data_IF_129372921506
#
_entry.id   IF_129372921506
#
_cell.length_a   1.000
_cell.length_b   1.000
_cell.length_c   1.000
_cell.angle_alpha   90.00
_cell.angle_beta   90.00
_cell.angle_gamma   90.00
#
_symmetry.space_group_name_H-M   'P 1'
#
loop_
_entity.id
_entity.type
_entity.pdbx_description
1 polymer ?
#
# COMPACT_ATOMS: atom_id res chain seq x y z
N UNK A 1 -5.64 -41.56 63.38
CA UNK A 1 -5.69 -40.86 62.22
C UNK A 1 -5.74 -39.41 63.16
N UNK A 2 -4.89 -38.18 63.58
CA UNK A 2 -4.89 -37.66 64.08
C UNK A 2 -4.61 -36.10 63.05
N UNK A 3 -5.41 -34.84 62.56
CA UNK A 3 -5.78 -34.02 61.96
C UNK A 3 -4.95 -32.85 62.36
N UNK A 4 -4.55 -32.38 61.78
CA UNK A 4 -3.34 -31.02 62.14
C UNK A 4 -4.49 -29.84 62.30
N UNK A 5 -4.75 -29.21 63.02
CA UNK A 5 -5.65 -27.95 62.88
C UNK A 5 -5.28 -26.94 63.14
N UNK A 6 -4.79 -25.84 62.85
CA UNK A 6 -4.08 -24.25 63.66
C UNK A 6 -5.11 -23.00 63.19
N UNK A 7 -5.89 -22.69 64.12
CA UNK A 7 -6.60 -21.44 64.49
C UNK A 7 -5.82 -20.29 65.01
N UNK A 8 -6.14 -19.28 64.51
CA UNK A 8 -5.66 -17.52 65.07
C UNK A 8 -6.73 -17.09 65.93
N UNK A 9 -6.31 -16.92 66.88
CA UNK A 9 -7.30 -16.66 68.36
C UNK A 9 -7.15 -14.97 68.51
N UNK A 10 -7.86 -14.07 68.95
CA UNK A 10 -8.49 -12.86 69.16
C UNK A 10 -9.65 -12.58 69.87
N UNK A 11 -9.65 -12.05 71.28
CA UNK A 11 -10.83 -12.70 72.52
C UNK A 11 -11.09 -11.49 72.41
N UNK A 12 -13.07 -11.28 72.77
CA UNK A 12 -13.48 -10.51 73.37
C UNK A 12 -14.59 -11.37 73.85
N UNK A 13 -15.12 -10.68 75.24
CA UNK A 13 -15.69 -11.38 76.74
C UNK A 13 -17.29 -11.86 76.17
N UNK A 14 -17.98 -11.26 74.98
CA UNK A 14 -19.22 -11.65 74.65
C UNK A 14 -19.39 -12.22 73.27
N UNK A 15 -18.90 -12.80 72.51
CA UNK A 15 -18.59 -13.37 71.19
C UNK A 15 -18.29 -14.44 71.07
N UNK A 16 -19.17 -15.43 70.16
CA UNK A 16 -18.49 -16.72 69.21
C UNK A 16 -17.80 -16.57 67.90
N UNK A 17 -16.38 -16.75 67.84
CA UNK A 17 -15.82 -16.44 67.11
C UNK A 17 -15.38 -17.76 66.58
N UNK A 18 -16.61 -18.44 65.85
CA UNK A 18 -15.63 -19.95 64.69
C UNK A 18 -14.55 -19.82 64.15
N UNK A 19 -13.86 -19.89 64.16
CA UNK A 19 -12.35 -20.15 62.98
C UNK A 19 -12.29 -21.46 62.50
N UNK A 20 -12.82 -21.48 61.25
CA UNK A 20 -13.08 -22.52 60.69
C UNK A 20 -11.81 -23.24 59.87
N UNK A 21 -11.28 -24.27 59.82
CA UNK A 21 -9.89 -24.64 60.11
C UNK A 21 -9.29 -24.27 58.75
N UNK A 22 -8.05 -23.04 58.11
CA UNK A 22 -8.15 -23.04 56.56
C UNK A 22 -7.40 -24.00 55.78
N UNK A 23 -6.76 -25.05 56.65
CA UNK A 23 -6.02 -25.85 56.32
C UNK A 23 -6.00 -27.22 57.07
N UNK A 24 -6.58 -28.56 56.41
CA UNK A 24 -6.72 -30.13 56.86
C UNK A 24 -5.53 -30.58 56.26
N UNK A 25 -4.84 -31.29 56.95
CA UNK A 25 -3.94 -32.41 56.09
C UNK A 25 -3.47 -33.81 56.79
N UNK A 26 -4.35 -34.58 56.66
CA UNK A 26 -3.88 -36.30 57.15
C UNK A 26 -2.80 -36.53 57.32
N UNK A 27 -2.23 -37.12 58.33
CA UNK A 27 -0.99 -36.92 59.40
C UNK A 27 -0.49 -38.33 58.24
N UNK A 28 -1.20 -39.43 57.29
CA UNK A 28 -0.39 -40.66 56.37
C UNK A 28 -0.31 -40.54 55.24
N UNK A 29 0.31 -39.01 55.42
CA UNK A 29 0.88 -38.28 53.78
C UNK A 29 1.92 -38.19 53.56
N UNK A 30 3.21 -38.63 52.74
CA UNK A 30 4.37 -38.14 52.71
C UNK A 30 4.71 -36.94 51.58
N UNK A 31 5.72 -36.63 51.44
CA UNK A 31 6.50 -35.53 50.82
C UNK A 31 6.25 -36.17 48.86
N UNK A 32 5.84 -37.46 48.74
CA UNK A 32 5.85 -37.91 47.22
C UNK A 32 3.95 -37.70 46.98
N UNK A 33 3.62 -38.07 47.89
CA UNK A 33 1.81 -38.05 47.94
C UNK A 33 1.22 -37.56 49.38
N UNK A 34 0.26 -36.65 48.48
CA UNK A 34 -0.67 -36.41 49.65
C UNK A 34 -1.47 -35.53 49.26
N UNK A 35 -2.97 -35.24 50.28
CA UNK A 35 -3.56 -33.90 49.98
C UNK A 35 -3.94 -33.28 51.05
N UNK A 36 -4.43 -31.93 50.85
CA UNK A 36 -4.60 -31.45 51.82
C UNK A 36 -5.43 -30.45 51.37
N UNK A 37 -6.54 -29.65 52.19
CA UNK A 37 -8.03 -29.31 51.86
C UNK A 37 -8.30 -28.08 53.15
N UNK A 38 -9.07 -27.36 51.97
CA UNK A 38 -9.84 -26.08 53.08
C UNK A 38 -10.69 -25.30 52.40
N UNK A 39 -11.57 -23.97 53.11
CA UNK A 39 -12.36 -23.99 52.77
C UNK A 39 -12.52 -22.95 50.88
N UNK A 40 -11.12 -22.38 51.05
CA UNK A 40 -10.90 -21.70 49.17
C UNK A 40 -9.59 -22.38 49.14
N UNK A 41 -9.45 -23.99 49.53
CA UNK A 41 -7.82 -24.06 49.29
C UNK A 41 -7.94 -26.07 48.86
N UNK A 42 -7.49 -26.53 48.17
CA UNK A 42 -7.18 -27.76 47.93
C UNK A 42 -6.07 -27.98 47.18
N UNK A 43 -4.86 -29.55 47.55
CA UNK A 43 -4.19 -29.49 46.84
C UNK A 43 -4.01 -31.32 46.95
N UNK A 44 -3.52 -31.53 46.00
CA UNK A 44 -3.40 -33.08 45.52
C UNK A 44 -1.90 -33.06 45.38
N UNK A 45 -0.87 -33.49 45.77
CA UNK A 45 0.39 -34.23 45.15
C UNK A 45 0.21 -35.40 45.06
N UNK A 46 1.13 -35.57 43.73
CA UNK A 46 1.56 -37.84 43.25
C UNK A 46 2.78 -37.07 42.77
N UNK A 47 3.78 -38.58 42.52
CA UNK A 47 5.35 -38.11 42.37
C UNK A 47 4.76 -37.46 40.80
N UNK A 48 4.24 -38.00 39.77
CA UNK A 48 3.85 -37.14 38.66
C UNK A 48 2.72 -36.21 38.03
N UNK A 49 1.71 -36.03 39.24
CA UNK A 49 0.75 -35.44 39.32
C UNK A 49 0.48 -34.46 40.40
N UNK A 50 -0.08 -33.23 39.74
CA UNK A 50 -0.43 -32.44 40.99
C UNK A 50 -1.40 -31.37 40.57
N UNK A 51 -2.37 -31.57 41.50
CA UNK A 51 -3.75 -30.72 41.61
C UNK A 51 -3.70 -29.80 42.67
N UNK A 52 -3.77 -28.30 42.45
CA UNK A 52 -3.78 -27.31 43.27
C UNK A 52 -4.86 -26.00 42.73
N UNK A 53 -5.69 -25.98 44.00
CA UNK A 53 -6.87 -24.55 44.25
C UNK A 53 -6.72 -23.70 45.27
N UNK A 54 -6.56 -22.75 45.08
CA UNK A 54 -6.76 -21.48 46.20
C UNK A 54 -7.23 -20.49 45.49
N UNK A 55 -8.85 -19.73 46.04
CA UNK A 55 -9.52 -19.29 45.49
C UNK A 55 -9.95 -19.35 44.11
N UNK A 56 -9.90 -18.27 43.20
CA UNK A 56 -9.68 -18.28 41.51
C UNK A 56 -9.00 -18.82 40.84
N UNK A 57 -8.27 -19.16 41.81
CA UNK A 57 -6.55 -19.98 41.09
C UNK A 57 -6.73 -21.76 40.97
N UNK A 58 -6.66 -21.92 40.19
CA UNK A 58 -6.19 -23.74 40.16
C UNK A 58 -5.02 -23.93 39.04
N UNK A 59 -4.17 -24.96 39.01
CA UNK A 59 -3.52 -25.82 38.68
C UNK A 59 -3.80 -27.04 38.75
N UNK A 60 -3.26 -27.81 37.36
CA UNK A 60 -2.64 -29.13 36.91
C UNK A 60 -1.82 -29.32 36.54
N UNK A 61 -1.04 -30.35 36.94
CA UNK A 61 0.46 -30.68 36.61
C UNK A 61 0.76 -32.36 36.21
N UNK A 62 0.80 -32.40 34.85
CA UNK A 62 1.20 -33.72 34.98
C UNK A 62 2.69 -34.04 34.09
N UNK A 63 3.60 -34.23 35.00
CA UNK A 63 4.98 -34.47 34.90
C UNK A 63 5.49 -35.70 33.54
N UNK A 64 4.79 -36.45 33.49
CA UNK A 64 4.86 -37.77 32.77
C UNK A 64 4.56 -37.01 31.09
N UNK A 65 3.43 -36.57 30.98
CA UNK A 65 2.72 -36.21 29.77
C UNK A 65 3.03 -34.80 29.39
N UNK A 66 3.92 -33.90 30.06
CA UNK A 66 4.32 -32.72 30.32
C UNK A 66 3.18 -31.88 30.21
N UNK A 67 2.06 -32.31 30.50
CA UNK A 67 0.88 -31.97 30.67
C UNK A 67 0.23 -30.52 31.64
N UNK A 68 -0.03 -29.51 31.50
CA UNK A 68 -0.52 -28.54 32.63
C UNK A 68 -1.97 -28.12 32.00
N UNK A 69 -2.95 -27.36 32.64
CA UNK A 69 -3.83 -26.76 33.31
C UNK A 69 -3.64 -25.50 34.33
N UNK A 70 -3.47 -24.30 33.77
CA UNK A 70 -3.73 -23.25 34.77
C UNK A 70 -5.22 -22.40 34.19
N UNK A 71 -5.77 -22.38 35.69
CA UNK A 71 -6.97 -20.82 35.22
C UNK A 71 -6.69 -20.11 36.56
N UNK A 72 -6.47 -18.62 36.08
CA UNK A 72 -6.67 -17.57 37.23
C UNK A 72 -7.60 -16.93 36.63
N UNK A 73 -7.75 -15.53 37.70
CA UNK A 73 -9.18 -14.68 37.04
C UNK A 73 -9.41 -14.23 36.02
N UNK A 74 -8.42 -14.19 35.57
CA UNK A 74 -7.58 -12.92 33.88
C UNK A 74 -7.22 -14.36 32.88
N UNK A 75 -6.98 -15.21 33.42
CA UNK A 75 -6.39 -16.48 32.46
C UNK A 75 -6.47 -17.95 32.61
N UNK A 76 -6.68 -18.55 31.31
CA UNK A 76 -6.65 -19.80 31.14
C UNK A 76 -5.31 -20.43 30.50
N UNK A 77 -4.86 -21.50 31.00
CA UNK A 77 -3.99 -22.01 29.81
C UNK A 77 -3.27 -23.13 29.58
N UNK A 78 -3.63 -23.99 28.70
CA UNK A 78 -3.46 -25.91 28.53
C UNK A 78 -2.48 -25.94 27.61
N UNK A 79 -1.79 -26.95 28.20
CA UNK A 79 -0.61 -27.42 27.50
C UNK A 79 -1.33 -29.13 27.56
N UNK A 80 -1.86 -29.82 26.76
CA UNK A 80 -2.23 -31.31 26.37
C UNK A 80 -1.34 -31.99 25.54
N UNK A 81 -0.85 -33.34 24.82
CA UNK A 81 -0.73 -34.14 24.09
C UNK A 81 -0.73 -33.60 22.61
N UNK A 82 -1.63 -32.77 22.59
CA UNK A 82 -1.62 -33.08 20.86
C UNK A 82 -2.42 -31.34 20.51
N UNK A 83 -2.90 -30.81 21.34
CA UNK A 83 -3.58 -29.06 21.83
C UNK A 83 -2.73 -28.12 23.31
N UNK A 84 -2.18 -27.56 22.90
CA UNK A 84 -1.38 -26.20 23.70
C UNK A 84 -2.23 -25.21 23.60
N UNK A 85 -2.27 -23.92 23.99
CA UNK A 85 -3.34 -22.83 23.83
C UNK A 85 -3.26 -21.97 25.05
N UNK A 86 -4.02 -20.41 25.34
CA UNK A 86 -4.10 -19.69 26.40
C UNK A 86 -5.25 -19.11 25.92
N UNK A 87 -6.00 -17.98 26.84
CA UNK A 87 -7.51 -17.70 26.64
C UNK A 87 -7.04 -16.45 28.15
N UNK A 88 -7.46 -15.13 27.84
CA UNK A 88 -7.25 -14.32 28.64
C UNK A 88 -7.81 -12.91 27.93
N UNK A 89 -8.27 -11.95 28.28
CA UNK A 89 -8.86 -10.98 28.13
C UNK A 89 -8.26 -10.04 27.21
N UNK A 90 -6.56 -10.23 26.85
CA UNK A 90 -6.00 -9.62 25.73
C UNK A 90 -5.18 -10.60 25.21
N UNK A 91 -5.31 -11.98 25.31
CA UNK A 91 -4.69 -12.69 24.18
C UNK A 91 -5.71 -13.95 24.43
N UNK A 92 -5.43 -14.69 23.21
CA UNK A 92 -6.17 -15.86 22.47
C UNK A 92 -5.13 -16.50 21.85
N UNK A 93 -4.52 -17.73 22.28
CA UNK A 93 -3.83 -18.48 21.37
C UNK A 93 -3.77 -19.81 21.50
N UNK A 94 -4.13 -20.89 19.98
CA UNK A 94 -4.47 -21.93 20.04
C UNK A 94 -3.22 -22.68 19.24
N UNK A 95 -2.81 -23.90 19.49
CA UNK A 95 -1.66 -24.92 18.27
C UNK A 95 -1.91 -26.18 18.71
N UNK A 96 -1.98 -26.82 17.59
CA UNK A 96 -2.16 -28.31 16.96
C UNK A 96 -1.01 -28.45 16.48
N UNK A 97 -0.94 -29.39 15.74
CA UNK A 97 0.25 -29.75 14.89
C UNK A 97 -0.50 -29.42 13.34
N UNK A 98 -1.51 -29.16 12.92
CA UNK A 98 -2.03 -28.50 11.60
C UNK A 98 -2.35 -26.80 11.53
N UNK A 99 -2.22 -26.09 13.04
CA UNK A 99 -2.90 -25.16 13.19
C UNK A 99 -1.97 -24.37 14.20
N UNK A 100 -1.38 -22.79 13.95
CA UNK A 100 -1.01 -22.05 14.76
C UNK A 100 -1.91 -20.62 15.14
N UNK A 101 -2.80 -20.34 16.00
CA UNK A 101 -3.50 -19.07 15.55
C UNK A 101 -2.79 -18.44 16.75
N UNK A 102 -2.64 -16.92 17.14
CA UNK A 102 -2.11 -15.90 17.72
C UNK A 102 -3.31 -14.58 17.84
N UNK A 103 -3.97 -14.29 18.13
CA UNK A 103 -4.82 -13.50 18.44
C UNK A 103 -4.11 -12.48 19.74
N UNK A 104 -4.10 -11.54 19.92
CA UNK A 104 -3.88 -9.96 20.87
C UNK A 104 -4.96 -8.59 20.84
N UNK A 105 -5.62 -8.29 21.88
CA UNK A 105 -5.91 -7.35 21.72
C UNK A 105 -6.07 -6.05 21.41
N UNK A 106 -4.47 -6.16 20.73
CA UNK A 106 -3.18 -4.98 20.58
C UNK A 106 -3.49 -5.16 18.86
N UNK A 107 -4.14 -6.42 17.88
CA UNK A 107 -4.16 -6.56 17.06
C UNK A 107 -3.49 -7.37 16.13
N UNK A 108 -2.42 -7.73 16.69
CA UNK A 108 -1.67 -8.97 16.36
C UNK A 108 -2.58 -9.98 16.12
N UNK A 109 -2.80 -10.49 14.69
CA UNK A 109 -3.42 -11.69 14.29
C UNK A 109 -2.50 -12.13 13.49
N UNK A 110 -2.23 -13.55 13.90
CA UNK A 110 -1.15 -14.60 13.13
C UNK A 110 -1.44 -15.97 12.83
N UNK A 111 -2.23 -16.05 12.07
CA UNK A 111 -2.49 -16.99 11.56
C UNK A 111 -1.84 -18.19 10.73
N UNK A 112 -0.94 -18.87 10.97
CA UNK A 112 0.30 -20.03 10.36
C UNK A 112 -0.80 -21.13 9.93
N UNK A 113 -1.75 -21.14 8.91
CA UNK A 113 -2.38 -22.20 8.90
C UNK A 113 -1.83 -22.95 7.40
N UNK A 114 -1.68 -24.07 7.23
CA UNK A 114 -1.01 -25.17 5.99
C UNK A 114 -2.00 -24.95 5.21
N UNK A 115 -3.04 -23.94 4.81
CA UNK A 115 -4.26 -24.50 4.60
C UNK A 115 -3.91 -23.45 2.97
N UNK A 116 -5.56 -23.65 2.54
CA UNK A 116 -5.43 -22.51 1.18
C UNK A 116 -5.91 -21.23 1.95
N UNK A 117 -5.94 -20.54 2.51
CA UNK A 117 -6.72 -19.80 3.45
C UNK A 117 -5.37 -18.70 4.29
N UNK A 118 -4.93 -17.82 4.10
CA UNK A 118 -4.57 -17.11 4.97
C UNK A 118 -4.94 -15.64 5.19
N UNK A 119 -4.96 -15.36 6.38
CA UNK A 119 -5.54 -13.81 6.84
C UNK A 119 -4.36 -13.09 7.75
N UNK A 120 -3.83 -11.88 7.06
CA UNK A 120 -2.94 -10.36 7.82
C UNK A 120 -3.55 -9.64 7.84
N UNK A 121 -3.02 -8.89 9.71
CA UNK A 121 -4.04 -7.70 10.18
C UNK A 121 -2.79 -7.22 11.24
N UNK A 122 -2.89 -6.00 10.26
CA UNK A 122 -1.71 -4.68 10.76
C UNK A 122 -2.28 -3.37 10.93
N UNK A 123 -2.17 -2.69 12.15
CA UNK A 123 -2.27 -1.65 12.92
C UNK A 123 -0.97 -1.01 12.51
N UNK A 124 -1.36 0.57 12.52
CA UNK A 124 -0.62 1.88 12.07
C UNK A 124 -1.16 3.13 12.92
N UNK A 125 -0.53 3.60 13.66
CA UNK A 125 -0.57 4.87 14.50
C UNK A 125 0.01 5.88 13.62
N UNK A 126 -0.45 6.84 13.13
CA UNK A 126 -0.08 7.96 12.72
C UNK A 126 -0.41 9.23 14.03
N UNK A 127 1.08 9.35 14.72
CA UNK A 127 1.23 10.12 15.68
C UNK A 127 0.64 11.90 15.10
N UNK A 128 0.36 11.96 14.04
CA UNK A 128 0.33 13.23 13.54
C UNK A 128 -0.91 14.16 13.42
N UNK A 129 -1.82 13.09 13.20
CA UNK A 129 -3.39 13.01 12.86
C UNK A 129 -3.71 12.43 13.60
N UNK A 130 -3.75 11.80 14.57
CA UNK A 130 -4.49 10.62 15.82
C UNK A 130 -5.26 9.78 14.64
N UNK A 131 -4.92 9.02 13.78
CA UNK A 131 -5.65 8.19 12.92
C UNK A 131 -5.26 7.15 12.92
N UNK A 132 -5.78 6.15 13.16
CA UNK A 132 -5.69 5.03 13.54
C UNK A 132 -5.97 4.12 11.96
N UNK A 133 -4.97 3.56 11.15
CA UNK A 133 -5.56 2.39 10.18
C UNK A 133 -4.62 1.27 10.58
N UNK A 134 -5.72 0.14 9.79
CA UNK A 134 -6.68 -0.80 9.67
C UNK A 134 -6.26 -1.26 8.57
N UNK A 135 -5.25 -2.15 8.34
CA UNK A 135 -4.65 -2.60 7.06
C UNK A 135 -4.91 -4.21 7.00
N UNK A 136 -5.84 -4.90 6.52
CA UNK A 136 -6.43 -5.94 6.26
C UNK A 136 -6.53 -7.26 4.99
N UNK A 137 -5.69 -8.07 5.35
CA UNK A 137 -5.14 -8.82 4.10
C UNK A 137 -5.62 -10.16 3.97
N UNK A 138 -5.74 -10.77 3.34
CA UNK A 138 -6.80 -11.94 3.13
C UNK A 138 -5.86 -12.62 1.52
N UNK A 139 -5.99 -13.68 1.65
CA UNK A 139 -5.28 -14.80 0.60
C UNK A 139 -6.01 -15.90 0.85
N UNK A 140 -6.01 -16.49 -0.71
CA UNK A 140 -6.77 -17.71 -1.15
C UNK A 140 -6.29 -18.42 -2.37
N UNK A 141 -6.17 -19.46 -1.96
CA UNK A 141 -5.47 -20.71 -2.72
C UNK A 141 -4.14 -20.53 -3.16
N UNK A 142 -3.29 -20.48 -1.96
CA UNK A 142 -1.83 -19.90 -2.37
C UNK A 142 -1.47 -18.91 -2.64
N UNK A 143 -2.31 -18.07 -2.54
CA UNK A 143 -2.39 -16.27 -3.47
C UNK A 143 -2.45 -16.56 -4.56
N UNK A 144 -3.19 -17.43 -4.79
CA UNK A 144 -3.99 -17.04 -6.13
C UNK A 144 -4.88 -16.14 -6.34
N UNK A 145 -5.52 -15.81 -5.27
CA UNK A 145 -6.52 -14.63 -4.86
C UNK A 145 -5.91 -13.89 -3.76
N UNK A 146 -6.34 -12.51 -3.66
CA UNK A 146 -6.27 -11.86 -2.62
C UNK A 146 -6.98 -10.98 -2.24
N UNK A 147 -6.87 -10.48 -1.33
CA UNK A 147 -8.01 -9.34 -0.95
C UNK A 147 -7.69 -8.32 -0.09
N UNK A 148 -6.94 -7.14 -0.16
CA UNK A 148 -6.50 -5.88 0.49
C UNK A 148 -7.08 -4.81 1.44
N UNK A 149 -7.47 -4.42 1.95
CA UNK A 149 -8.23 -3.54 2.77
C UNK A 149 -7.49 -2.58 3.50
N UNK A 150 -7.89 -1.17 3.60
CA UNK A 150 -7.36 -0.31 4.42
C UNK A 150 -8.66 1.10 4.82
N UNK A 151 -8.71 0.53 6.42
CA UNK A 151 -9.65 1.44 7.03
C UNK A 151 -8.74 2.40 8.05
N UNK A 152 -9.87 3.85 8.00
CA UNK A 152 -9.14 4.74 9.18
C UNK A 152 -10.44 4.81 10.06
N UNK A 153 -10.12 4.46 11.33
CA UNK A 153 -10.56 5.57 12.72
C UNK A 153 -9.99 6.50 13.46
N UNK A 154 -10.65 7.46 13.21
CA UNK A 154 -10.56 8.38 13.82
C UNK A 154 -10.97 8.74 15.76
N UNK A 155 -9.82 9.06 16.13
CA UNK A 155 -9.85 9.20 17.26
C UNK A 155 -10.67 10.24 17.70
N UNK A 156 -11.69 10.31 19.01
CA UNK A 156 -12.16 11.21 19.90
C UNK A 156 -10.85 12.57 20.34
N UNK A 157 -9.95 12.26 20.73
CA UNK A 157 -9.23 13.33 20.76
C UNK A 157 -7.73 13.89 19.85
N UNK A 158 -8.36 13.85 18.84
CA UNK A 158 -7.57 14.32 17.79
C UNK A 158 -7.10 15.16 18.09
N UNK A 159 -7.25 16.31 18.59
CA UNK A 159 -6.94 17.78 18.92
C UNK A 159 -5.80 17.39 20.21
N UNK A 160 -5.36 16.18 20.56
CA UNK A 160 -4.17 16.24 22.24
C UNK A 160 -3.03 15.40 21.11
N UNK A 161 -3.19 14.70 19.93
CA UNK A 161 -1.89 14.03 19.75
C UNK A 161 -1.52 15.63 18.47
N UNK A 162 -2.66 16.25 17.65
CA UNK A 162 -1.75 17.65 17.08
C UNK A 162 -0.68 18.50 17.96
N UNK A 163 -0.43 18.60 19.18
CA UNK A 163 -0.15 19.40 19.96
C UNK A 163 1.37 18.89 20.27
N UNK A 164 1.33 17.09 19.69
CA UNK A 164 3.16 16.72 19.69
C UNK A 164 3.68 16.25 18.46
N UNK A 165 2.30 16.61 17.32
CA UNK A 165 3.32 16.31 15.92
C UNK A 165 3.83 17.87 15.65
N UNK A 166 5.11 17.72 15.71
CA UNK A 166 5.88 18.54 15.14
C UNK A 166 5.77 19.24 13.70
N UNK A 167 5.78 20.37 13.50
CA UNK A 167 5.64 21.08 12.25
C UNK A 167 6.70 20.39 11.00
N UNK A 168 6.57 19.32 10.71
CA UNK A 168 7.39 18.71 9.26
C UNK A 168 6.53 20.10 8.31
N UNK A 169 7.17 20.78 7.65
CA UNK A 169 7.20 21.80 6.55
C UNK A 169 6.71 20.62 5.71
N UNK A 170 5.05 20.85 5.08
CA UNK A 170 5.22 19.81 3.63
C UNK A 170 6.20 20.68 2.57
N UNK A 171 7.65 19.98 2.39
CA UNK A 171 8.26 20.29 1.20
C UNK A 171 6.82 20.71 0.19
N UNK A 172 6.87 21.47 -0.55
CA UNK A 172 5.84 22.03 -1.57
C UNK A 172 7.12 22.78 -1.90
N UNK A 173 8.09 21.86 -2.53
CA UNK A 173 9.28 21.68 -3.36
C UNK A 173 8.57 21.44 -5.06
N UNK A 174 7.58 22.85 -5.75
CA UNK A 174 7.56 23.12 -7.07
C UNK A 174 8.27 23.77 -7.45
N UNK A 175 10.04 22.76 -8.01
CA UNK A 175 10.58 23.02 -8.67
C UNK A 175 9.81 22.77 -10.32
N UNK A 176 9.32 23.87 -10.44
CA UNK A 176 9.27 23.96 -12.09
C UNK A 176 10.61 23.27 -13.24
N UNK A 177 10.48 22.30 -13.07
CA UNK A 177 11.29 21.14 -14.62
C UNK A 177 10.43 21.80 -15.71
N UNK A 178 10.82 22.42 -16.50
CA UNK A 178 10.47 22.96 -17.96
C UNK A 178 11.04 21.49 -18.91
N UNK A 179 10.34 20.38 -18.28
CA UNK A 179 10.32 19.40 -19.90
C UNK A 179 8.86 18.52 -19.23
N UNK A 180 8.72 17.68 -20.27
CA UNK A 180 7.33 17.16 -20.46
C UNK A 180 7.05 15.74 -19.57
N UNK A 181 6.99 15.93 -18.06
CA UNK A 181 7.03 14.93 -17.08
C UNK A 181 5.97 13.93 -17.07
N UNK A 182 6.36 12.70 -17.23
CA UNK A 182 4.88 11.66 -17.18
C UNK A 182 5.54 11.21 -15.87
N UNK A 183 5.96 11.98 -14.65
CA UNK A 183 6.32 11.69 -13.32
C UNK A 183 4.45 11.89 -12.76
N UNK A 184 3.55 12.63 -13.22
CA UNK A 184 2.64 13.26 -12.25
C UNK A 184 1.39 11.67 -12.17
N UNK A 185 1.89 10.25 -12.55
CA UNK A 185 1.04 9.37 -12.13
C UNK A 185 2.08 8.86 -11.38
N UNK A 186 2.14 9.02 -9.94
CA UNK A 186 2.53 8.19 -8.82
C UNK A 186 1.52 6.75 -8.75
N UNK A 187 2.22 5.60 -9.10
CA UNK A 187 2.09 3.94 -8.71
C UNK A 187 0.77 4.37 -7.66
N UNK A 188 -0.41 3.52 -7.17
CA UNK A 188 -0.88 3.56 -5.68
C UNK A 188 0.27 2.99 -4.66
N UNK A 189 0.15 3.09 -3.64
CA UNK A 189 0.87 2.88 -2.24
C UNK A 189 -0.30 3.26 -1.52
N UNK A 190 -0.65 2.16 -1.33
CA UNK A 190 -1.63 1.31 -0.23
C UNK A 190 -1.40 2.30 1.21
N UNK A 191 0.53 2.47 1.70
CA UNK A 191 0.77 2.71 2.86
C UNK A 191 0.42 4.64 2.78
N UNK A 192 0.41 5.41 1.54
CA UNK A 192 0.23 6.96 1.84
C UNK A 192 -1.10 6.97 1.83
N UNK A 193 -2.09 5.98 1.34
CA UNK A 193 -3.59 6.03 1.13
C UNK A 193 -4.28 6.73 2.92
N UNK A 194 -5.16 7.24 2.61
CA UNK A 194 -5.53 7.32 3.67
C UNK A 194 -6.97 5.74 3.79
N UNK A 195 -7.95 5.69 2.68
CA UNK A 195 -8.51 4.34 2.71
C UNK A 195 -8.13 3.72 1.24
N UNK A 196 -7.79 2.52 1.37
CA UNK A 196 -7.32 1.27 0.44
C UNK A 196 -8.44 -0.07 0.10
N UNK A 197 -8.51 0.08 -1.21
CA UNK A 197 -9.07 -1.10 -1.27
C UNK A 197 -9.12 -1.87 -2.33
N UNK A 198 -8.65 -3.33 -2.29
CA UNK A 198 -7.85 -3.64 -3.51
C UNK A 198 -8.37 -5.46 -3.46
N UNK A 199 -8.23 -5.81 -4.98
CA UNK A 199 -8.47 -7.45 -5.16
C UNK A 199 -7.40 -7.65 -6.31
N UNK A 200 -6.98 -8.98 -6.16
CA UNK A 200 -5.91 -9.61 -6.94
C UNK A 200 -6.22 -10.96 -7.24
N UNK A 201 -6.06 -11.34 -8.61
CA UNK A 201 -6.49 -12.95 -8.66
C UNK A 201 -5.67 -13.25 -10.00
N UNK A 202 -4.61 -14.74 -9.69
CA UNK A 202 -4.10 -14.93 -11.09
C UNK A 202 -2.64 -14.99 -10.71
N UNK A 203 -2.17 -14.48 -9.52
CA UNK A 203 -0.98 -13.80 -8.69
C UNK A 203 -0.50 -12.48 -9.52
N UNK A 204 -1.91 -11.36 -9.33
CA UNK A 204 -2.02 -10.08 -9.61
C UNK A 204 -2.26 -10.23 -10.84
N UNK A 205 -1.93 -10.83 -11.72
CA UNK A 205 -2.95 -11.05 -13.42
C UNK A 205 -3.81 -10.04 -13.61
N UNK A 206 -4.93 -10.02 -12.53
CA UNK A 206 -6.28 -9.40 -13.00
C UNK A 206 -6.05 -9.16 -11.65
N UNK A 207 -6.25 -7.48 -11.31
CA UNK A 207 -6.57 -6.66 -9.91
C UNK A 207 -7.41 -5.74 -10.27
N UNK A 208 -8.01 -5.49 -9.40
CA UNK A 208 -8.16 -3.57 -9.44
C UNK A 208 -7.85 -3.18 -7.57
N UNK A 209 -7.28 -2.04 -8.14
CA UNK A 209 -7.28 -0.91 -6.43
C UNK A 209 -7.72 0.26 -6.30
N UNK A 210 -7.81 0.41 -5.43
CA UNK A 210 -8.76 1.69 -5.02
C UNK A 210 -8.11 2.58 -3.87
N UNK A 211 -7.65 3.73 -4.09
CA UNK A 211 -6.76 4.42 -3.16
C UNK A 211 -7.46 5.57 -3.13
N UNK A 212 -8.25 6.13 -2.24
CA UNK A 212 -8.47 7.80 -2.26
C UNK A 212 -9.52 7.71 -2.87
N UNK A 213 -9.03 9.04 -4.00
CA UNK A 213 -10.06 9.13 -5.54
C UNK A 213 -9.79 8.20 -6.69
N UNK A 214 -8.47 7.84 -6.60
CA UNK A 214 -7.96 6.98 -7.52
C UNK A 214 -8.37 5.80 -7.85
N UNK A 215 -8.41 4.83 -8.91
CA UNK A 215 -8.88 3.64 -9.46
C UNK A 215 -8.21 2.80 -10.30
N UNK A 216 -7.82 1.77 -9.90
CA UNK A 216 -7.25 1.07 -10.91
C UNK A 216 -7.26 0.04 -11.36
N UNK A 217 -7.63 -0.95 -12.63
CA UNK A 217 -7.68 -1.90 -12.97
C UNK A 217 -7.20 -2.50 -13.90
N UNK A 218 -6.49 -3.47 -13.93
CA UNK A 218 -4.97 -4.35 -14.64
C UNK A 218 -5.73 -5.72 -14.93
N UNK A 219 -5.81 -6.48 -16.42
CA UNK A 219 -5.65 -7.90 -16.96
C UNK A 219 -4.81 -7.73 -17.73
N UNK A 220 -3.45 -8.49 -16.88
CA UNK A 220 -2.19 -8.26 -17.70
C UNK A 220 -1.78 -9.43 -18.76
N UNK A 221 -1.61 -9.13 -19.93
CA UNK A 221 -0.71 -8.52 -20.37
C UNK A 221 -2.22 -7.23 -21.24
N UNK A 222 -3.30 -7.94 -21.29
CA UNK A 222 -4.22 -7.29 -22.06
C UNK A 222 -4.35 -6.12 -21.82
N UNK A 223 -4.77 -5.61 -20.69
CA UNK A 223 -5.34 -3.98 -20.26
C UNK A 223 -4.82 -3.51 -18.72
N UNK A 224 -4.86 -2.15 -19.06
CA UNK A 224 -4.47 -1.91 -17.73
C UNK A 224 -5.34 -0.44 -18.02
N UNK A 225 -6.46 0.32 -17.05
CA UNK A 225 -6.80 1.17 -17.04
C UNK A 225 -6.62 1.49 -15.83
N UNK A 226 -6.10 3.20 -15.42
CA UNK A 226 -6.08 3.90 -14.14
C UNK A 226 -7.13 5.29 -14.32
N UNK A 227 -7.65 5.79 -12.98
CA UNK A 227 -8.24 7.25 -13.43
C UNK A 227 -8.36 7.51 -11.51
N UNK A 228 -8.80 9.05 -11.89
CA UNK A 228 -8.60 9.69 -10.78
C UNK A 228 -10.81 10.47 -10.65
N UNK A 229 -11.45 9.72 -9.61
CA UNK A 229 -12.73 10.31 -9.67
C UNK A 229 -12.53 11.27 -9.13
N UNK A 230 -11.55 12.18 -8.92
CA UNK A 230 -11.57 14.01 -8.12
C UNK A 230 -10.98 14.78 -9.81
N UNK A 231 -10.13 13.99 -10.58
CA UNK A 231 -9.83 14.83 -11.25
C UNK A 231 -10.26 14.43 -13.17
N UNK A 232 -10.11 14.81 -13.86
CA UNK A 232 -9.87 14.33 -15.04
C UNK A 232 -8.70 13.08 -15.75
N UNK A 233 -7.73 13.06 -14.47
CA UNK A 233 -6.85 12.26 -15.04
C UNK A 233 -7.36 10.68 -15.24
N UNK A 234 -6.81 10.19 -16.17
CA UNK A 234 -6.69 8.70 -17.01
C UNK A 234 -5.54 8.55 -17.76
N UNK A 235 -5.39 6.94 -17.06
CA UNK A 235 -4.47 6.15 -18.18
C UNK A 235 -4.96 5.15 -18.28
N UNK A 236 -4.75 4.55 -19.74
CA UNK A 236 -5.59 3.25 -20.78
C UNK A 236 -4.03 2.73 -21.66
N UNK A 237 -3.71 1.66 -20.88
CA UNK A 237 -3.17 0.79 -21.81
C UNK A 237 -3.07 -0.72 -22.35
N UNK A 238 -2.83 -0.67 -24.00
CA UNK A 238 -3.41 -2.21 -24.30
C UNK A 238 -1.98 -2.25 -24.48
N UNK A 239 -2.16 -3.87 -25.61
CA UNK A 239 -1.02 -4.16 -26.31
C UNK A 239 -0.61 -3.28 -27.90
N UNK A 240 -1.73 -2.89 -28.11
CA UNK A 240 -2.33 -2.33 -29.15
C UNK A 240 -2.45 -0.74 -28.89
N UNK A 241 -2.56 -0.19 -27.73
CA UNK A 241 -3.27 1.27 -27.86
C UNK A 241 -2.58 1.83 -26.01
N UNK A 242 -2.00 3.32 -26.39
CA UNK A 242 -1.67 3.70 -25.01
C UNK A 242 -2.42 5.08 -25.02
N UNK A 243 -3.38 5.87 -24.09
CA UNK A 243 -3.95 6.83 -23.78
C UNK A 243 -3.42 7.32 -22.36
N UNK A 244 -3.54 8.88 -22.58
CA UNK A 244 -3.30 9.66 -21.14
C UNK A 244 -3.75 10.77 -21.37
N UNK A 245 -4.45 10.86 -19.97
CA UNK A 245 -5.96 12.21 -20.06
C UNK A 245 -5.37 12.93 -18.91
N UNK A 246 -5.28 14.60 -19.01
CA UNK A 246 -5.34 15.16 -17.83
C UNK A 246 -6.17 16.36 -18.03
N UNK A 247 -6.19 17.46 -17.49
CA UNK A 247 -7.05 18.97 -17.81
C UNK A 247 -6.28 19.51 -18.79
N UNK A 248 -5.15 19.49 -18.69
CA UNK A 248 -4.31 20.30 -19.75
C UNK A 248 -3.26 19.52 -20.86
N UNK A 249 -3.28 18.24 -20.61
CA UNK A 249 -2.44 17.76 -21.64
C UNK A 249 -3.30 15.59 -21.74
N UNK A 250 -3.76 15.73 -23.25
CA UNK A 250 -4.14 14.48 -23.99
C UNK A 250 -2.93 13.73 -24.63
N UNK A 251 -2.68 12.68 -24.07
CA UNK A 251 -2.00 11.50 -25.39
C UNK A 251 -2.33 10.85 -25.95
N UNK A 252 -2.18 9.94 -27.07
CA UNK A 252 -2.88 8.92 -27.64
C UNK A 252 -1.85 8.31 -28.38
N UNK A 253 -1.85 6.86 -28.43
CA UNK A 253 -1.08 5.81 -28.86
C UNK A 253 -1.48 5.14 -29.57
N UNK A 254 -1.67 4.72 -30.88
CA UNK A 254 -1.89 3.35 -31.58
C UNK A 254 -1.09 2.51 -31.81
N UNK A 255 -0.67 1.22 -31.64
CA UNK A 255 0.20 0.26 -31.25
C UNK A 255 1.55 1.07 -30.61
N UNK A 256 1.56 0.84 -29.57
CA UNK A 256 2.99 1.68 -28.82
C UNK A 256 4.16 0.17 -29.47
N UNK A 257 3.98 -0.87 -29.80
CA UNK A 257 5.16 -1.48 -29.97
C UNK A 257 5.45 -1.21 -31.65
N UNK A 258 4.46 -0.63 -32.90
CA UNK A 258 5.11 0.12 -33.71
C UNK A 258 4.11 1.10 -33.86
N UNK A 259 4.49 2.19 -33.48
CA UNK A 259 3.84 3.19 -33.92
C UNK A 259 3.46 3.92 -34.91
N UNK A 260 1.59 3.60 -35.03
CA UNK A 260 1.62 3.77 -36.22
C UNK A 260 0.88 5.25 -36.56
N UNK A 261 0.43 5.49 -34.70
CA UNK A 261 -0.42 6.78 -34.82
C UNK A 261 -0.07 7.27 -33.39
N UNK A 262 0.36 8.71 -32.96
CA UNK A 262 0.54 9.43 -32.00
C UNK A 262 0.08 10.58 -32.29
N UNK A 263 -0.71 10.97 -31.17
CA UNK A 263 -1.18 12.97 -30.30
C UNK A 263 -0.86 13.10 -29.14
N UNK A 264 -0.48 14.12 -29.35
CA UNK A 264 -0.63 15.11 -28.19
C UNK A 264 -1.51 16.41 -28.28
N UNK A 265 -1.65 16.48 -27.18
CA UNK A 265 -2.67 17.86 -27.21
C UNK A 265 -2.47 18.41 -25.68
N UNK A 266 -1.71 20.05 -25.76
CA UNK A 266 -1.37 20.69 -24.64
C UNK A 266 -2.41 22.19 -24.56
N UNK A 267 -3.13 22.34 -23.62
CA UNK A 267 -3.97 23.46 -23.79
C UNK A 267 -4.69 23.58 -25.35
N UNK A 268 -4.08 24.13 -25.78
CA UNK A 268 -4.77 24.58 -27.48
C UNK A 268 -3.54 24.63 -28.87
N UNK A 269 -2.35 24.23 -28.37
CA UNK A 269 -1.47 23.26 -29.01
C UNK A 269 -1.65 21.58 -29.31
N UNK A 270 -1.05 21.24 -30.40
CA UNK A 270 -0.96 20.06 -30.30
C UNK A 270 0.13 19.52 -31.67
N UNK A 271 0.28 18.28 -31.81
CA UNK A 271 1.03 17.23 -32.60
C UNK A 271 0.52 15.97 -32.60
N UNK A 272 0.42 15.70 -34.49
CA UNK A 272 0.38 14.43 -34.79
C UNK A 272 1.06 13.95 -35.26
N UNK A 273 1.53 12.82 -35.23
CA UNK A 273 2.44 11.57 -35.57
C UNK A 273 2.14 10.81 -36.17
N UNK A 274 2.20 10.01 -37.74
CA UNK A 274 1.87 9.00 -38.51
C UNK A 274 2.88 8.38 -38.85
N UNK A 275 2.74 7.21 -39.39
CA UNK A 275 3.40 6.00 -39.41
C UNK A 275 5.33 6.36 -39.17
N UNK A 276 5.93 6.18 -37.93
CA UNK A 276 6.95 6.24 -37.27
C UNK A 276 7.75 7.76 -37.84
N UNK A 277 7.08 8.47 -37.72
CA UNK A 277 7.32 9.71 -38.04
C UNK A 277 7.24 10.05 -39.35
N UNK A 278 7.06 9.73 -40.25
CA UNK A 278 6.42 10.11 -41.23
C UNK A 278 6.20 11.15 -42.08
N UNK A 279 5.06 11.09 -41.27
CA UNK A 279 4.36 12.35 -41.35
C UNK A 279 4.12 13.18 -40.27
N UNK A 280 4.34 14.39 -39.41
CA UNK A 280 4.20 14.82 -38.52
C UNK A 280 3.47 16.58 -38.78
N UNK A 281 2.54 16.82 -38.07
CA UNK A 281 1.33 17.94 -38.22
C UNK A 281 1.21 18.43 -36.69
N UNK A 282 2.00 19.67 -36.86
CA UNK A 282 1.80 20.53 -35.32
C UNK A 282 1.46 21.97 -35.28
N UNK A 283 1.34 22.10 -34.26
CA UNK A 283 0.22 23.40 -34.35
C UNK A 283 0.64 24.10 -32.74
N UNK A 284 1.22 25.10 -32.61
CA UNK A 284 1.63 26.09 -31.81
C UNK A 284 0.77 27.19 -31.58
N UNK A 285 -0.17 27.44 -30.54
CA UNK A 285 -0.87 28.15 -30.34
C UNK A 285 -0.69 29.46 -29.92
N UNK A 286 1.09 29.58 -29.26
CA UNK A 286 1.56 30.71 -28.81
C UNK A 286 1.82 31.75 -30.05
N UNK A 287 2.61 30.77 -30.62
CA UNK A 287 3.35 31.20 -31.97
C UNK A 287 2.10 31.37 -33.53
N UNK A 288 1.12 30.93 -33.13
CA UNK A 288 0.01 31.00 -34.28
C UNK A 288 0.45 30.34 -35.46
N UNK A 289 1.19 28.71 -34.76
CA UNK A 289 2.82 28.18 -36.20
C UNK A 289 1.76 26.88 -36.46
N UNK A 290 1.63 26.73 -37.72
CA UNK A 290 1.08 25.53 -38.15
C UNK A 290 2.51 24.51 -39.09
N UNK A 291 2.93 23.74 -38.92
CA UNK A 291 4.08 23.02 -39.33
C UNK A 291 4.00 21.43 -39.61
N UNK A 292 4.33 20.88 -40.95
CA UNK A 292 3.88 19.99 -41.29
C UNK A 292 5.22 19.12 -41.85
N UNK A 293 5.86 18.30 -41.18
CA UNK A 293 6.78 17.25 -41.54
C UNK A 293 6.41 16.04 -42.65
N UNK A 294 7.60 15.77 -43.52
CA UNK A 294 7.06 14.70 -43.82
C UNK A 294 8.74 14.20 -44.00
N UNK A 295 8.57 12.77 -43.53
CA UNK A 295 10.00 12.07 -43.19
C UNK A 295 10.56 12.82 -42.60
N UNK A 296 10.91 12.91 -41.32
CA UNK A 296 11.33 13.62 -40.50
C UNK A 296 13.01 13.14 -40.28
N UNK A 297 13.88 13.75 -40.36
CA UNK A 297 14.13 15.69 -40.58
C UNK A 297 14.36 15.79 -41.67
N UNK A 298 13.77 14.86 -43.25
CA UNK A 298 14.45 15.61 -44.29
C UNK A 298 13.02 17.21 -44.94
N UNK A 299 12.06 16.42 -44.79
CA UNK A 299 10.85 17.68 -45.66
C UNK A 299 10.08 18.26 -44.16
N UNK A 300 9.88 19.77 -44.07
CA UNK A 300 9.18 20.40 -43.28
C UNK A 300 8.85 21.63 -44.29
N UNK A 301 7.69 22.25 -43.82
CA UNK A 301 6.49 23.12 -44.06
C UNK A 301 6.36 24.33 -42.93
N UNK A 302 6.50 24.90 -42.74
CA UNK A 302 5.63 26.06 -40.96
C UNK A 302 5.27 27.23 -41.93
N UNK A 303 4.44 27.92 -41.61
CA UNK A 303 3.67 28.87 -41.19
C UNK A 303 3.53 29.58 -40.46
N UNK A 304 3.46 30.74 -40.06
CA UNK A 304 2.58 31.48 -38.46
C UNK A 304 2.71 32.79 -38.86
N UNK A 305 1.96 33.41 -38.01
CA UNK A 305 1.42 35.08 -38.65
C UNK A 305 2.61 36.01 -38.65
N UNK A 306 3.95 35.65 -38.63
CA UNK A 306 5.63 36.42 -38.51
C UNK A 306 6.70 35.50 -39.50
N UNK A 307 6.33 34.43 -39.74
CA UNK A 307 7.38 33.75 -40.07
C UNK A 307 6.62 32.20 -40.90
N UNK A 308 7.10 31.70 -42.17
CA UNK A 308 7.00 30.90 -43.26
C UNK A 308 8.24 30.68 -43.40
N UNK A 309 8.06 29.45 -44.07
CA UNK A 309 9.94 28.41 -44.45
C UNK A 309 9.41 26.99 -44.51
N UNK A 310 10.35 26.39 -45.54
CA UNK A 310 10.24 25.12 -45.87
C UNK A 310 11.72 24.19 -45.84
N UNK A 311 11.67 23.48 -45.94
CA UNK A 311 13.01 22.71 -45.81
C UNK A 311 12.53 21.00 -46.58
N UNK A 312 13.73 20.67 -47.40
CA UNK A 312 13.68 19.65 -48.29
C UNK A 312 15.50 19.45 -48.16
N UNK A 313 15.97 18.66 -46.84
CA UNK A 313 17.19 18.22 -47.12
C UNK A 313 17.79 17.15 -47.50
N UNK A 314 19.51 17.38 -48.20
CA UNK A 314 20.12 18.31 -48.00
C UNK A 314 20.18 19.71 -49.19
N UNK A 315 19.16 19.68 -49.88
CA UNK A 315 19.01 20.56 -51.11
C UNK A 315 18.79 21.81 -50.96
N UNK A 316 17.69 22.24 -50.07
CA UNK A 316 16.99 23.31 -50.03
C UNK A 316 16.36 23.86 -48.67
N UNK A 317 17.24 25.11 -48.18
CA UNK A 317 16.04 25.47 -46.86
C UNK A 317 16.01 27.00 -47.23
N UNK A 318 14.69 27.47 -46.87
CA UNK A 318 14.16 28.66 -47.23
C UNK A 318 13.51 29.24 -45.85
N UNK A 319 13.69 30.58 -45.08
CA UNK A 319 12.48 31.32 -43.94
C UNK A 319 12.44 32.13 -44.43
N UNK A 320 11.08 32.70 -44.21
CA UNK A 320 10.72 34.02 -44.82
C UNK A 320 10.04 34.72 -43.57
N UNK A 321 10.61 35.86 -43.03
CA UNK A 321 10.20 36.39 -42.39
C UNK A 321 9.61 38.01 -42.54
N UNK A 322 9.15 38.60 -41.77
CA UNK A 322 8.52 40.43 -41.79
C UNK A 322 9.74 41.12 -42.51
N UNK A 323 11.40 41.14 -42.13
CA UNK A 323 12.22 41.44 -42.46
C UNK A 323 13.25 40.65 -42.91
N UNK A 324 13.55 40.08 -43.52
CA UNK A 324 14.09 39.04 -43.81
C UNK A 324 13.69 37.62 -44.07
N UNK A 325 14.76 37.51 -45.67
CA UNK A 325 13.97 36.07 -46.38
C UNK A 325 15.92 35.52 -46.39
N UNK A 326 15.49 34.47 -46.61
CA UNK A 326 17.06 33.57 -46.69
C UNK A 326 16.84 32.39 -47.47
N UNK A 327 17.77 32.10 -47.92
CA UNK A 327 17.67 30.78 -48.90
C UNK A 327 18.83 30.22 -48.91
N UNK A 328 18.97 28.93 -48.47
CA UNK A 328 20.43 28.17 -48.72
C UNK A 328 20.14 27.03 -49.60
N UNK A 329 20.80 26.36 -50.40
CA UNK A 329 21.08 25.53 -50.91
C UNK A 329 22.47 24.87 -51.14
N UNK A 330 23.23 23.77 -51.83
CA UNK A 330 24.47 23.81 -51.64
C UNK A 330 25.06 24.47 -52.97
N UNK A 331 24.58 24.79 -53.88
CA UNK A 331 25.19 25.48 -55.01
C UNK A 331 24.78 27.34 -55.16
N UNK A 332 23.93 27.49 -54.09
CA UNK A 332 23.06 29.02 -53.91
C UNK A 332 22.39 29.53 -53.29
N UNK A 333 23.07 30.43 -51.89
CA UNK A 333 23.13 31.28 -50.95
C UNK A 333 22.42 32.39 -51.53
N UNK A 334 20.90 32.61 -50.50
CA UNK A 334 20.92 34.32 -50.53
C UNK A 334 20.13 34.68 -49.31
N UNK A 335 20.24 36.08 -49.13
CA UNK A 335 19.83 37.16 -47.75
C UNK A 335 19.29 38.38 -48.41
N UNK A 336 17.80 38.38 -47.94
CA UNK A 336 16.96 39.53 -48.58
C UNK A 336 16.83 40.87 -47.57
N UNK A 337 16.94 41.23 -47.07
CA UNK A 337 16.38 42.06 -46.47
C UNK A 337 15.30 43.30 -46.92
N UNK A 338 14.17 44.72 -46.07
CA UNK A 338 14.35 45.89 -47.09
C UNK A 338 15.95 46.65 -47.29
N UNK A 339 16.13 46.73 -46.62
CA UNK A 339 17.39 48.08 -47.28
C UNK A 339 18.60 47.12 -48.13
N UNK A 340 19.22 45.77 -47.63
CA UNK A 340 20.04 44.94 -48.28
C UNK A 340 19.88 43.97 -49.22
N UNK A 341 20.28 43.11 -50.71
CA UNK A 341 20.70 41.93 -50.64
C UNK A 341 21.48 41.35 -50.91
N UNK A 342 21.92 40.12 -50.24
CA UNK A 342 23.02 39.61 -51.11
C UNK A 342 22.77 38.03 -51.32
N UNK A 343 23.27 37.60 -52.64
CA UNK A 343 23.23 36.24 -53.37
C UNK A 343 24.82 36.32 -53.63
N UNK A 344 25.30 34.82 -53.06
CA UNK A 344 26.64 33.94 -53.81
C UNK A 344 25.97 32.59 -54.54
N UNK A 345 27.03 32.54 -55.84
CA UNK A 345 26.67 31.53 -56.37
C UNK A 345 27.65 30.38 -56.26
N UNK A 346 27.93 29.26 -56.15
CA UNK A 346 29.24 28.19 -56.63
C UNK A 346 29.32 27.82 -57.64
N UNK A 347 28.31 28.13 -59.07
CA UNK A 347 27.84 27.47 -60.01
C UNK A 347 28.52 28.67 -60.96
N UNK A 348 28.88 29.76 -60.77
CA UNK A 348 30.04 30.69 -61.63
C UNK A 348 30.94 31.58 -61.07
N UNK A 349 32.20 30.50 -60.82
CA UNK A 349 33.19 30.49 -60.93
C UNK A 349 33.51 30.03 -62.69
#
# INVERSE_FOLDING_TARGET
NELNVYPLVSYKQDSYLFLVPLYFRPQAYSSEKGKAFGFFYYHNWRKNEESFFLGPYYSYKNSENNTHRKFSFYKYEWKGPETEGEISPFEVSYKNENYDYYLNLLGFMKSRAEGPLSQDLDFALDKNSGEIYIDTDTYFAFNLFSISRRNVISLPFKEYYKKFGTELKKDTDEKEESGVILSKYKMVERDKARSYYGWSALLGMLSYEESDSRRHFRALPLYWISWDEKSKDQLQVNPFYFSYASEEIYYHVFSPILPLYASQKEKNSSIDAYLLAFFIKEYDKKEDRNEYTLLWPFMNYYTSSTEKGYRVLPFVWKKETEERSIFLSPVYISSKNPEQSFSLSFLHY
#
